data_IF_279446652304
#
_entry.id   IF_279446652304
#
_cell.length_a   1.000
_cell.length_b   1.000
_cell.length_c   1.000
_cell.angle_alpha   90.00
_cell.angle_beta   90.00
_cell.angle_gamma   90.00
#
_symmetry.space_group_name_H-M   'P 1'
#
loop_
_entity.id
_entity.type
_entity.pdbx_description
1 polymer ?
#
# COMPACT_ATOMS: atom_id res chain seq x y z
N UNK A 1 25.32 13.93 41.80
CA UNK A 1 25.62 14.02 40.82
C UNK A 1 24.17 14.21 39.96
N UNK A 2 24.95 15.69 39.00
CA UNK A 2 23.06 16.04 38.94
C UNK A 2 23.61 15.20 37.32
N UNK A 3 22.47 15.65 36.72
CA UNK A 3 21.72 15.29 35.28
C UNK A 3 22.04 14.75 33.92
N UNK A 4 21.05 14.46 32.78
CA UNK A 4 19.73 13.95 32.40
C UNK A 4 20.30 14.00 30.99
N UNK A 5 19.52 12.66 30.40
CA UNK A 5 19.09 12.51 28.49
C UNK A 5 19.97 12.75 27.96
N UNK A 6 20.05 11.93 26.94
CA UNK A 6 19.66 11.99 25.48
C UNK A 6 19.18 10.48 24.83
N UNK A 7 17.89 10.39 25.13
CA UNK A 7 17.31 10.04 23.98
C UNK A 7 17.50 10.70 23.00
N UNK A 8 17.80 10.30 22.13
CA UNK A 8 18.09 11.26 20.69
C UNK A 8 16.60 11.26 20.50
N UNK A 9 16.00 12.66 20.50
CA UNK A 9 14.80 12.93 20.09
C UNK A 9 14.91 12.77 18.83
N UNK A 10 14.14 11.88 18.22
CA UNK A 10 13.92 12.03 16.75
C UNK A 10 13.77 13.05 16.00
N UNK A 11 14.09 13.79 15.39
CA UNK A 11 13.49 15.34 15.03
C UNK A 11 12.63 15.22 14.21
N UNK A 12 11.44 16.21 14.66
CA UNK A 12 10.32 15.73 14.32
C UNK A 12 10.76 15.33 12.64
N UNK A 13 9.68 14.46 12.28
CA UNK A 13 9.97 13.98 10.72
C UNK A 13 8.95 14.95 9.87
N UNK A 14 9.86 16.04 9.38
CA UNK A 14 9.55 16.80 8.44
C UNK A 14 8.22 16.20 7.44
N UNK A 15 7.32 17.40 7.33
CA UNK A 15 6.56 16.75 6.10
C UNK A 15 7.16 16.81 4.78
N UNK A 16 6.56 16.07 3.75
CA UNK A 16 7.14 16.28 2.32
C UNK A 16 7.18 18.03 2.06
N UNK A 17 6.24 18.88 1.97
CA UNK A 17 5.86 19.99 1.98
C UNK A 17 6.79 20.91 2.43
N UNK A 18 7.34 20.79 3.87
CA UNK A 18 8.37 21.38 4.57
C UNK A 18 9.82 20.61 4.14
N UNK A 19 9.89 19.73 3.88
CA UNK A 19 11.38 19.17 2.89
C UNK A 19 11.45 20.02 1.71
N UNK A 20 10.92 20.08 0.91
CA UNK A 20 10.80 20.43 -0.58
C UNK A 20 11.00 22.15 0.04
N UNK A 21 10.37 22.86 0.85
CA UNK A 21 10.32 24.16 1.19
C UNK A 21 12.21 24.67 1.80
N UNK A 22 12.26 23.49 2.49
CA UNK A 22 13.64 23.44 3.18
C UNK A 22 14.45 23.53 1.85
N UNK A 23 14.75 23.29 0.82
CA UNK A 23 15.42 22.22 -0.15
C UNK A 23 15.47 23.80 -0.82
N UNK A 24 14.18 24.23 -1.32
CA UNK A 24 13.80 25.41 -1.96
C UNK A 24 14.48 26.81 -1.49
N UNK A 25 14.85 26.89 -0.54
CA UNK A 25 15.26 27.85 0.78
C UNK A 25 16.37 28.11 0.53
N UNK A 26 17.18 26.62 0.80
CA UNK A 26 18.33 26.22 1.07
C UNK A 26 19.08 26.87 -0.07
N UNK A 27 18.63 26.11 -1.63
CA UNK A 27 19.07 26.70 -2.86
C UNK A 27 19.12 28.29 -2.71
N UNK A 28 18.35 29.17 -2.36
CA UNK A 28 18.98 30.60 -2.26
C UNK A 28 20.05 31.05 -1.65
N UNK A 29 20.71 30.13 -1.00
CA UNK A 29 22.41 30.91 -0.33
C UNK A 29 23.55 29.80 -0.86
N UNK A 30 23.14 29.22 -1.99
CA UNK A 30 24.19 28.14 -2.58
C UNK A 30 24.82 28.73 -3.77
N UNK A 31 25.80 28.12 -4.36
CA UNK A 31 26.42 28.75 -5.44
C UNK A 31 25.54 28.11 -6.35
N UNK A 32 25.50 28.95 -7.91
CA UNK A 32 24.74 28.60 -8.91
C UNK A 32 24.83 26.94 -9.16
N UNK A 33 25.85 26.38 -9.28
CA UNK A 33 25.66 24.96 -9.51
C UNK A 33 25.19 24.22 -8.42
N UNK A 34 25.27 24.22 -6.96
CA UNK A 34 24.78 23.86 -5.70
C UNK A 34 23.22 24.03 -6.12
N UNK A 35 22.66 25.62 -6.08
CA UNK A 35 21.57 26.20 -6.00
C UNK A 35 20.18 25.12 -7.30
N UNK A 36 21.24 24.99 -8.67
CA UNK A 36 20.33 24.20 -9.24
C UNK A 36 20.26 22.69 -8.92
N UNK A 37 21.41 21.89 -8.67
CA UNK A 37 21.09 20.65 -7.99
C UNK A 37 20.10 20.97 -6.83
N UNK A 38 20.02 21.48 -5.69
CA UNK A 38 18.96 21.58 -4.71
C UNK A 38 17.67 21.67 -4.86
N UNK A 39 17.13 22.70 -6.16
CA UNK A 39 16.26 22.73 -6.77
C UNK A 39 15.70 21.51 -7.34
N UNK A 40 16.50 20.75 -8.16
CA UNK A 40 16.41 19.64 -8.98
C UNK A 40 15.60 18.28 -8.39
N UNK A 41 16.14 18.47 -6.91
CA UNK A 41 16.00 17.49 -5.99
C UNK A 41 14.80 17.95 -4.97
N UNK A 42 14.21 19.32 -5.18
CA UNK A 42 13.07 19.33 -4.30
C UNK A 42 12.09 19.14 -5.55
N UNK A 43 12.27 19.24 -6.35
CA UNK A 43 10.92 18.64 -8.03
C UNK A 43 11.31 17.20 -8.20
N UNK A 44 12.18 16.43 -8.21
CA UNK A 44 12.14 15.53 -7.86
C UNK A 44 11.28 14.52 -6.68
N UNK A 45 11.74 15.26 -5.28
CA UNK A 45 10.91 14.65 -4.13
C UNK A 45 9.51 14.61 -4.62
N UNK A 46 9.10 16.05 -4.88
CA UNK A 46 7.82 16.18 -5.22
C UNK A 46 7.06 15.30 -5.94
N UNK A 47 7.74 14.62 -7.19
CA UNK A 47 6.84 14.19 -8.58
C UNK A 47 6.94 12.66 -7.92
N UNK A 48 8.00 12.44 -7.33
CA UNK A 48 8.18 10.69 -7.10
C UNK A 48 7.56 10.47 -5.54
N UNK A 49 7.08 11.63 -4.58
CA UNK A 49 5.95 11.69 -3.33
C UNK A 49 4.18 11.02 -4.00
N UNK A 50 3.69 11.91 -5.41
CA UNK A 50 2.81 12.04 -5.78
C UNK A 50 2.86 10.62 -6.46
N UNK A 51 3.64 10.42 -7.32
CA UNK A 51 4.11 9.04 -7.56
C UNK A 51 3.72 8.05 -6.88
N UNK A 52 4.34 8.07 -5.62
CA UNK A 52 4.08 7.00 -4.60
C UNK A 52 3.12 6.67 -3.78
N UNK A 53 2.03 8.23 -3.67
CA UNK A 53 1.12 8.19 -3.11
C UNK A 53 -0.41 8.07 -3.83
N UNK A 54 0.05 8.05 -5.60
CA UNK A 54 -0.70 7.19 -6.41
C UNK A 54 -0.52 5.82 -6.32
N UNK A 55 0.29 4.86 -6.55
CA UNK A 55 0.81 3.67 -6.89
C UNK A 55 0.20 3.17 -5.52
N UNK A 56 0.49 3.47 -4.11
CA UNK A 56 -0.73 3.30 -2.74
C UNK A 56 -1.73 3.02 -3.21
N UNK A 57 -2.29 4.44 -3.84
CA UNK A 57 -4.10 4.37 -4.06
C UNK A 57 -4.47 3.24 -4.82
N UNK A 58 -3.62 3.37 -6.12
CA UNK A 58 -4.21 1.96 -6.91
C UNK A 58 -4.09 0.49 -6.18
N UNK A 59 -2.89 0.33 -5.42
CA UNK A 59 -2.46 -0.74 -5.11
C UNK A 59 -3.39 -1.20 -4.07
N UNK A 60 -3.95 0.13 -2.96
CA UNK A 60 -5.40 -0.40 -2.06
C UNK A 60 -6.39 -0.93 -2.48
N UNK A 61 -6.68 -0.37 -3.88
CA UNK A 61 -7.83 -0.30 -4.83
C UNK A 61 -7.93 -1.84 -5.58
N UNK A 62 -6.69 -2.44 -5.93
CA UNK A 62 -6.55 -3.76 -5.99
C UNK A 62 -6.43 -4.26 -5.16
N UNK A 63 -6.51 -4.49 -4.05
CA UNK A 63 -6.34 -5.17 -2.71
C UNK A 63 -8.00 -5.44 -2.30
N UNK A 64 -8.87 -4.37 -2.14
CA UNK A 64 -9.91 -4.61 -2.53
C UNK A 64 -10.86 -5.47 -3.63
N UNK A 65 -10.52 -5.13 -4.43
CA UNK A 65 -11.38 -5.27 -5.62
C UNK A 65 -10.53 -7.46 -5.31
N UNK A 66 -9.43 -7.52 -5.39
CA UNK A 66 -9.15 -8.37 -4.99
C UNK A 66 -9.76 -9.70 -4.13
N UNK A 67 -10.35 -9.08 -3.43
CA UNK A 67 -10.84 -9.64 -1.59
C UNK A 67 -11.85 -9.44 -2.33
N UNK A 68 -13.29 -8.52 -3.04
CA UNK A 68 -14.47 -8.96 -3.48
C UNK A 68 -14.42 -10.39 -4.66
N UNK A 69 -13.35 -9.88 -5.02
CA UNK A 69 -13.85 -11.42 -6.36
C UNK A 69 -13.13 -12.86 -6.15
N UNK A 70 -12.42 -12.80 -4.52
CA UNK A 70 -12.00 -13.96 -3.94
C UNK A 70 -13.54 -14.51 -3.22
N UNK A 71 -14.09 -13.48 -2.86
CA UNK A 71 -15.54 -13.97 -1.79
C UNK A 71 -16.69 -14.22 -2.87
N UNK A 72 -16.54 -13.91 -4.23
CA UNK A 72 -17.48 -13.77 -5.50
C UNK A 72 -17.54 -15.14 -5.92
N UNK A 73 -15.92 -15.45 -6.02
CA UNK A 73 -15.79 -17.24 -6.39
C UNK A 73 -16.24 -18.35 -5.66
N UNK A 74 -15.74 -17.98 -4.42
CA UNK A 74 -16.34 -18.88 -2.95
C UNK A 74 -17.89 -18.88 -2.80
N UNK A 75 -18.51 -17.91 -3.62
CA UNK A 75 -20.05 -17.86 -3.71
C UNK A 75 -20.87 -18.42 -4.86
N UNK A 76 -19.58 -18.35 -5.82
CA UNK A 76 -20.31 -18.98 -7.45
C UNK A 76 -20.18 -20.56 -6.88
N UNK A 77 -18.51 -20.78 -6.31
CA UNK A 77 -18.75 -22.61 -6.32
C UNK A 77 -19.91 -23.08 -5.44
N UNK A 78 -20.14 -22.46 -4.30
CA UNK A 78 -21.73 -22.80 -3.52
C UNK A 78 -22.87 -23.20 -4.29
N UNK A 79 -22.79 -21.98 -5.32
CA UNK A 79 -23.93 -21.88 -5.87
C UNK A 79 -23.80 -23.27 -7.22
N UNK A 80 -22.59 -23.68 -7.54
CA UNK A 80 -22.47 -24.64 -8.58
C UNK A 80 -22.83 -25.77 -7.87
N UNK A 81 -22.22 -26.02 -6.48
CA UNK A 81 -22.51 -27.46 -5.75
C UNK A 81 -23.96 -27.37 -5.48
N UNK A 82 -24.92 -26.27 -4.73
CA UNK A 82 -25.75 -26.53 -5.00
C UNK A 82 -26.75 -27.19 -6.34
N UNK A 83 -26.40 -26.04 -7.06
CA UNK A 83 -27.23 -26.66 -8.59
C UNK A 83 -26.49 -28.28 -8.83
N UNK A 84 -25.59 -28.58 -8.92
CA UNK A 84 -25.44 -29.97 -9.16
C UNK A 84 -25.80 -30.98 -8.17
N UNK A 85 -25.98 -30.90 -6.76
CA UNK A 85 -27.33 -31.24 -5.83
C UNK A 85 -28.41 -31.37 -6.35
N UNK A 86 -29.17 -30.14 -6.51
CA UNK A 86 -30.69 -30.23 -7.25
C UNK A 86 -31.09 -30.99 -8.41
N UNK A 87 -29.70 -30.99 -9.37
CA UNK A 87 -29.61 -32.15 -10.46
C UNK A 87 -29.85 -33.41 -10.11
N UNK A 88 -28.64 -33.82 -9.49
CA UNK A 88 -27.95 -35.26 -9.41
C UNK A 88 -28.52 -35.84 -7.76
N UNK A 89 -29.63 -34.96 -6.98
CA UNK A 89 -29.64 -35.62 -5.71
C UNK A 89 -29.05 -36.05 -4.62
N UNK A 90 -27.35 -35.77 -5.21
CA UNK A 90 -26.73 -36.04 -4.04
C UNK A 90 -26.05 -35.09 -3.66
N UNK A 91 -25.53 -35.36 -2.43
CA UNK A 91 -24.68 -34.37 -1.79
C UNK A 91 -23.41 -34.00 -2.13
N UNK A 92 -23.24 -32.39 -2.37
CA UNK A 92 -21.51 -32.45 -3.29
C UNK A 92 -21.12 -31.01 -2.53
N UNK A 93 -19.67 -31.12 -2.62
CA UNK A 93 -18.87 -29.96 -2.41
C UNK A 93 -18.07 -29.73 -2.99
N UNK A 94 -18.12 -30.48 -4.58
CA UNK A 94 -16.70 -30.89 -4.73
C UNK A 94 -16.20 -29.35 -5.70
N UNK A 95 -17.07 -27.91 -6.34
CA UNK A 95 -16.23 -27.24 -6.69
C UNK A 95 -16.06 -26.22 -5.54
N UNK A 96 -16.91 -26.24 -4.11
CA UNK A 96 -16.07 -25.64 -3.03
C UNK A 96 -14.76 -25.48 -3.09
N UNK A 97 -15.03 -26.87 -2.76
CA UNK A 97 -13.54 -27.78 -2.22
C UNK A 97 -12.22 -27.56 -3.22
N UNK A 98 -12.55 -26.96 -4.45
CA UNK A 98 -11.44 -27.01 -5.61
C UNK A 98 -11.30 -25.28 -5.85
N UNK A 99 -12.49 -24.57 -5.40
CA UNK A 99 -11.85 -22.89 -5.43
C UNK A 99 -11.10 -22.91 -4.22
N UNK A 100 -11.55 -22.89 -3.07
CA UNK A 100 -10.17 -22.90 -2.04
C UNK A 100 -9.14 -23.53 -2.36
N UNK A 101 -8.85 -24.32 -2.88
CA UNK A 101 -7.73 -25.00 -3.44
C UNK A 101 -6.62 -23.80 -4.25
N UNK A 102 -7.54 -23.81 -5.23
CA UNK A 102 -6.81 -22.84 -6.17
C UNK A 102 -6.85 -21.54 -5.60
N UNK A 103 -7.86 -20.47 -5.04
CA UNK A 103 -7.50 -19.95 -4.24
C UNK A 103 -5.99 -19.32 -3.18
N UNK A 104 -5.97 -21.00 -2.42
CA UNK A 104 -5.14 -20.73 -1.21
C UNK A 104 -3.37 -21.51 -2.41
N UNK A 105 -3.80 -21.71 -3.81
CA UNK A 105 -2.83 -21.37 -4.82
C UNK A 105 -2.40 -19.69 -5.01
N UNK A 106 -3.36 -19.01 -5.29
CA UNK A 106 -3.05 -17.76 -4.89
C UNK A 106 -2.08 -17.19 -4.33
N UNK A 107 -1.51 -16.38 -4.57
CA UNK A 107 -0.65 -15.35 -3.74
C UNK A 107 -1.87 -14.22 -2.75
N UNK A 108 -1.59 -14.80 -1.56
CA UNK A 108 -2.23 -13.94 -0.76
C UNK A 108 -1.89 -12.57 -0.40
N UNK A 109 -2.16 -11.44 -1.12
CA UNK A 109 -1.86 -10.05 -0.59
C UNK A 109 -1.72 -9.28 0.49
N UNK A 110 -1.14 -9.39 1.36
CA UNK A 110 -1.50 -9.44 2.72
C UNK A 110 -0.51 -8.10 3.15
N UNK A 111 -1.42 -7.07 3.64
CA UNK A 111 -0.42 -5.84 3.69
C UNK A 111 -0.55 -5.56 5.37
N UNK A 112 0.59 -5.59 6.11
CA UNK A 112 0.49 -5.18 7.16
C UNK A 112 0.07 -3.44 7.43
N UNK A 113 -1.17 -3.49 7.65
CA UNK A 113 -1.81 -1.98 8.37
C UNK A 113 -0.34 -1.93 9.52
N UNK A 114 0.71 -1.70 9.45
CA UNK A 114 1.26 -0.74 10.32
C UNK A 114 1.49 0.62 9.66
N UNK A 115 0.71 1.65 9.86
CA UNK A 115 0.95 2.97 10.28
C UNK A 115 0.56 3.17 9.10
N UNK A 116 -0.23 4.19 8.87
CA UNK A 116 -1.00 5.21 8.26
C UNK A 116 0.20 6.45 8.83
N UNK A 117 1.37 6.34 8.06
CA UNK A 117 2.56 7.95 8.18
C UNK A 117 1.45 8.57 7.08
N UNK A 118 0.90 9.37 7.11
CA UNK A 118 0.63 10.25 6.54
C UNK A 118 1.85 10.88 5.75
N UNK A 119 2.26 10.85 4.33
CA UNK A 119 3.07 11.48 3.89
C UNK A 119 2.85 12.66 3.69
#
# INVERSE_FOLDING_TARGET
MTNTQNVTELQPRMTREQLIDAARTAAKFLPIASSQLMNELANRLDITSVALCEAMAQRKELSDQNTTLRDDVVSWAKECDRLEERHTKTPTNVHSLEAQRELRELPQVVFAQKNEAVL
#
